data_IF_506212780245
#
_entry.id   IF_506212780245
#
_cell.length_a   1.000
_cell.length_b   1.000
_cell.length_c   1.000
_cell.angle_alpha   90.00
_cell.angle_beta   90.00
_cell.angle_gamma   90.00
#
_symmetry.space_group_name_H-M   'P 1'
#
loop_
_entity.id
_entity.type
_entity.pdbx_description
1 polymer ?
#
# COMPACT_ATOMS: atom_id res chain seq x y z
N UNK A 1 7.64 -0.06 -26.74
CA UNK A 1 7.63 -1.23 -27.75
C UNK A 1 8.64 -2.16 -26.64
N UNK A 2 8.06 -3.07 -25.78
CA UNK A 2 8.52 -4.26 -24.53
C UNK A 2 8.58 -5.05 -25.50
N UNK A 3 9.87 -5.94 -25.41
CA UNK A 3 10.27 -6.67 -25.97
C UNK A 3 9.29 -8.05 -25.68
N UNK A 4 8.71 -8.79 -27.05
CA UNK A 4 7.90 -10.10 -27.00
C UNK A 4 8.72 -11.06 -26.24
N UNK A 5 10.10 -10.92 -26.12
CA UNK A 5 10.96 -11.92 -25.71
C UNK A 5 10.50 -12.79 -24.50
N UNK A 6 10.02 -11.72 -23.67
CA UNK A 6 9.34 -12.28 -22.16
C UNK A 6 8.63 -12.99 -21.73
N UNK A 7 7.35 -13.07 -22.62
CA UNK A 7 6.21 -13.83 -23.09
C UNK A 7 6.48 -14.88 -23.47
N UNK A 8 7.72 -15.54 -24.10
CA UNK A 8 7.87 -16.44 -25.08
C UNK A 8 8.54 -17.62 -24.47
N UNK A 9 9.24 -17.24 -23.01
CA UNK A 9 10.59 -17.97 -22.24
C UNK A 9 9.21 -18.76 -21.24
N UNK A 10 7.84 -18.16 -21.05
CA UNK A 10 7.11 -18.26 -19.93
C UNK A 10 6.14 -20.12 -20.59
N UNK A 11 6.22 -20.28 -21.80
CA UNK A 11 5.19 -21.17 -22.75
C UNK A 11 6.78 -22.42 -22.84
N UNK A 12 7.72 -22.23 -23.21
CA UNK A 12 8.76 -23.37 -23.55
C UNK A 12 9.72 -24.32 -22.20
N UNK A 13 9.54 -23.78 -20.84
CA UNK A 13 10.12 -24.55 -19.92
C UNK A 13 8.84 -25.14 -18.68
N UNK A 14 7.47 -26.07 -19.98
CA UNK A 14 7.00 -26.93 -19.38
C UNK A 14 7.57 -28.26 -19.87
N UNK A 15 8.50 -28.59 -20.51
CA UNK A 15 9.01 -30.43 -20.62
C UNK A 15 10.80 -30.01 -20.30
N UNK A 16 11.15 -30.52 -19.26
CA UNK A 16 12.01 -31.22 -18.71
C UNK A 16 12.66 -30.51 -17.75
N UNK A 17 13.11 -31.17 -16.38
CA UNK A 17 13.94 -31.54 -15.56
C UNK A 17 14.11 -30.00 -14.46
N UNK A 18 12.95 -30.14 -13.29
CA UNK A 18 13.95 -29.91 -12.29
C UNK A 18 13.90 -28.73 -11.62
N UNK A 19 12.93 -27.61 -12.14
CA UNK A 19 13.03 -26.22 -11.79
C UNK A 19 11.71 -26.38 -10.90
N UNK A 20 11.82 -26.12 -9.49
CA UNK A 20 10.94 -25.63 -8.76
C UNK A 20 10.25 -25.09 -9.24
N UNK A 21 8.22 -24.97 -9.02
CA UNK A 21 7.45 -24.09 -9.50
C UNK A 21 7.70 -22.59 -9.02
N UNK A 22 7.51 -21.67 -9.89
CA UNK A 22 7.25 -20.20 -9.29
C UNK A 22 6.24 -20.30 -8.10
N UNK A 23 6.88 -20.10 -6.69
CA UNK A 23 6.10 -19.90 -5.97
C UNK A 23 5.80 -19.02 -4.59
N UNK A 24 4.94 -18.84 -3.86
CA UNK A 24 5.18 -17.83 -2.47
C UNK A 24 4.89 -19.00 -1.26
N UNK A 25 5.89 -18.84 -0.14
CA UNK A 25 5.17 -19.64 0.96
C UNK A 25 5.39 -19.17 2.00
N UNK A 26 4.99 -19.92 3.34
CA UNK A 26 5.40 -19.29 4.55
C UNK A 26 6.56 -20.02 5.30
N UNK A 27 7.07 -20.62 4.31
CA UNK A 27 8.46 -21.27 4.94
C UNK A 27 9.30 -21.95 3.91
N UNK A 28 10.71 -21.68 4.62
CA UNK A 28 11.77 -21.79 3.27
C UNK A 28 11.59 -22.81 2.65
N UNK A 29 12.50 -22.93 1.57
CA UNK A 29 12.84 -24.37 1.04
C UNK A 29 14.15 -24.69 1.10
N UNK A 30 13.52 -25.86 1.98
CA UNK A 30 14.74 -27.04 1.98
C UNK A 30 15.79 -26.84 0.85
N UNK A 31 17.37 -26.57 1.40
CA UNK A 31 18.55 -26.58 0.67
C UNK A 31 18.37 -25.71 -0.44
N UNK A 32 17.60 -24.54 -0.87
CA UNK A 32 18.00 -23.25 -1.51
C UNK A 32 17.84 -22.15 -0.55
N UNK A 33 19.47 -21.25 -0.87
CA UNK A 33 19.90 -20.24 -0.04
C UNK A 33 18.96 -19.02 -0.72
N UNK A 34 18.03 -18.04 -0.13
CA UNK A 34 17.48 -16.90 -0.17
C UNK A 34 18.16 -15.64 -0.20
N UNK A 35 17.81 -14.93 -0.72
CA UNK A 35 17.95 -13.22 -0.68
C UNK A 35 17.16 -12.53 0.42
N UNK A 36 17.66 -11.55 1.12
CA UNK A 36 16.58 -11.15 2.24
C UNK A 36 16.44 -9.85 1.70
N UNK A 37 15.13 -9.49 1.44
CA UNK A 37 14.25 -8.40 1.42
C UNK A 37 13.68 -8.14 -0.45
N UNK A 38 13.33 -6.68 -0.73
CA UNK A 38 13.00 -6.61 -1.65
C UNK A 38 13.71 -5.25 -2.41
N UNK A 39 14.62 -5.02 -1.89
CA UNK A 39 15.78 -4.16 -2.35
C UNK A 39 16.48 -4.72 -3.54
N UNK A 40 16.37 -3.80 -4.29
CA UNK A 40 17.24 -3.75 -6.11
C UNK A 40 16.33 -4.74 -6.48
N UNK A 41 15.24 -5.28 -6.85
CA UNK A 41 13.81 -5.74 -7.52
C UNK A 41 13.28 -4.77 -8.17
N UNK A 42 12.89 -4.78 -9.89
CA UNK A 42 12.58 -3.68 -10.55
C UNK A 42 10.77 -3.76 -10.07
N UNK A 43 9.93 -2.82 -10.49
CA UNK A 43 8.68 -2.78 -10.59
C UNK A 43 8.38 -4.12 -11.48
N UNK A 44 8.51 -4.90 -12.01
CA UNK A 44 8.21 -6.22 -13.10
C UNK A 44 8.39 -7.19 -12.34
N UNK A 45 9.52 -7.46 -11.54
CA UNK A 45 9.84 -8.36 -10.24
C UNK A 45 8.65 -8.56 -9.28
N UNK A 46 8.56 -7.35 -8.67
CA UNK A 46 7.47 -7.19 -7.43
C UNK A 46 6.22 -7.54 -7.81
N UNK A 47 6.10 -7.06 -8.98
CA UNK A 47 4.47 -7.29 -9.32
C UNK A 47 4.00 -9.01 -9.95
N UNK A 48 5.38 -9.20 -10.19
CA UNK A 48 4.95 -11.05 -10.50
C UNK A 48 5.60 -11.74 -8.90
N UNK A 49 6.09 -11.58 -8.11
CA UNK A 49 5.96 -11.59 -6.52
C UNK A 49 5.07 -11.39 -5.93
N UNK A 50 4.26 -10.43 -6.12
CA UNK A 50 2.70 -9.82 -5.48
C UNK A 50 1.66 -10.99 -6.02
N UNK A 51 1.80 -11.01 -7.21
CA UNK A 51 1.21 -11.95 -7.78
C UNK A 51 0.90 -13.36 -7.26
N UNK A 52 2.46 -13.98 -6.78
CA UNK A 52 2.33 -15.44 -6.61
C UNK A 52 2.05 -14.92 -4.89
N UNK A 53 2.27 -14.27 -4.32
CA UNK A 53 1.60 -14.17 -2.75
C UNK A 53 0.20 -13.74 -2.94
N UNK A 54 -0.49 -13.52 -3.75
CA UNK A 54 -2.04 -13.31 -4.14
C UNK A 54 -2.60 -14.70 -4.61
N UNK A 55 -1.71 -15.90 -5.08
CA UNK A 55 -2.03 -17.05 -5.55
C UNK A 55 -2.15 -18.02 -3.82
N UNK A 56 -1.56 -17.48 -2.78
CA UNK A 56 -1.33 -18.77 -2.29
C UNK A 56 -2.23 -18.00 -0.77
N UNK A 57 -3.38 -18.87 -0.56
CA UNK A 57 -4.30 -18.54 0.43
C UNK A 57 -4.14 -18.71 2.03
N UNK A 58 -3.11 -19.37 2.20
CA UNK A 58 -2.57 -19.21 3.27
C UNK A 58 -2.13 -17.84 4.17
N UNK A 59 -1.65 -16.66 2.44
CA UNK A 59 -0.56 -15.90 3.27
C UNK A 59 -2.10 -14.65 3.77
N UNK A 60 -2.10 -14.42 4.75
CA UNK A 60 -3.33 -13.41 5.26
C UNK A 60 -2.28 -12.01 5.30
N UNK A 61 -3.79 -11.20 6.01
CA UNK A 61 -3.05 -9.77 6.46
C UNK A 61 -2.33 -9.87 7.81
N UNK A 62 -2.22 -10.54 8.19
CA UNK A 62 -1.44 -10.64 9.33
C UNK A 62 -0.15 -11.64 9.36
N UNK A 63 0.19 -12.31 7.77
CA UNK A 63 1.19 -12.51 7.75
C UNK A 63 2.69 -11.48 7.73
N UNK A 64 3.70 -11.49 8.27
CA UNK A 64 5.00 -10.67 8.51
C UNK A 64 5.81 -11.64 7.44
N UNK A 65 6.17 -12.68 7.25
CA UNK A 65 7.24 -12.92 6.27
C UNK A 65 6.55 -14.05 5.19
N UNK A 66 7.32 -13.54 3.92
CA UNK A 66 6.91 -14.77 3.03
C UNK A 66 8.30 -14.88 1.87
N UNK A 67 7.85 -16.20 1.42
CA UNK A 67 9.31 -16.37 0.82
C UNK A 67 8.95 -16.56 -0.62
N UNK A 68 9.59 -16.02 -1.49
CA UNK A 68 9.04 -15.64 -3.05
C UNK A 68 10.21 -16.53 -3.53
N UNK A 69 9.40 -17.25 -4.80
CA UNK A 69 10.72 -18.32 -5.69
C UNK A 69 9.92 -17.69 -6.91
N UNK A 70 10.36 -17.09 -7.69
CA UNK A 70 10.32 -16.82 -8.98
C UNK A 70 11.13 -16.16 -10.03
N UNK A 71 11.36 -17.32 -11.27
CA UNK A 71 12.65 -16.93 -12.27
C UNK A 71 13.73 -16.92 -12.10
N UNK A 72 14.23 -17.60 -10.93
CA UNK A 72 15.45 -17.72 -9.94
C UNK A 72 16.02 -17.20 -9.24
N UNK A 73 14.69 -16.02 -8.76
CA UNK A 73 14.85 -15.54 -7.55
C UNK A 73 14.34 -15.78 -6.34
N UNK A 74 15.03 -16.24 -5.25
CA UNK A 74 14.61 -16.66 -3.81
C UNK A 74 14.66 -15.98 -3.20
N UNK A 75 13.88 -15.34 -2.49
CA UNK A 75 13.54 -13.84 -1.77
C UNK A 75 13.01 -14.80 -0.55
N UNK A 76 13.59 -14.18 0.87
CA UNK A 76 12.42 -13.57 1.93
C UNK A 76 12.13 -12.74 1.93
N UNK A 77 10.90 -12.19 2.25
CA UNK A 77 10.63 -10.75 2.55
C UNK A 77 9.85 -10.92 3.48
N UNK A 78 10.32 -9.54 4.59
CA UNK A 78 9.29 -9.31 5.59
C UNK A 78 8.68 -8.24 6.06
N UNK A 79 7.81 -8.10 6.51
CA UNK A 79 7.56 -6.53 7.08
C UNK A 79 8.17 -6.08 7.07
N UNK A 80 8.51 -4.38 6.91
CA UNK A 80 9.47 -3.47 7.01
C UNK A 80 10.70 -3.43 5.97
N UNK A 81 10.64 -4.55 5.49
CA UNK A 81 11.69 -4.73 4.21
C UNK A 81 11.30 -3.66 3.08
N UNK A 82 12.37 -2.61 2.44
CA UNK A 82 12.13 -1.47 1.88
C UNK A 82 12.26 -1.20 0.27
N UNK A 83 12.16 -0.44 -0.53
CA UNK A 83 12.30 0.14 -1.62
C UNK A 83 12.80 1.59 -1.85
N UNK A 84 13.15 1.83 -2.95
CA UNK A 84 13.49 3.08 -3.09
C UNK A 84 12.95 3.31 -4.40
N UNK A 85 11.97 4.60 -4.61
CA UNK A 85 11.45 4.74 -5.58
C UNK A 85 11.73 6.11 -6.01
N UNK A 86 12.31 7.03 -7.10
CA UNK A 86 12.16 8.24 -7.47
C UNK A 86 10.62 8.48 -8.03
N UNK A 87 10.65 10.10 -7.17
CA UNK A 87 9.20 10.64 -7.31
C UNK A 87 9.39 12.04 -7.73
N UNK A 88 9.10 11.95 -9.03
CA UNK A 88 9.26 13.47 -9.58
C UNK A 88 11.22 14.11 -9.57
N UNK A 89 11.96 12.74 -9.55
CA UNK A 89 13.23 13.00 -9.63
C UNK A 89 14.45 12.39 -8.29
N UNK A 90 13.56 12.87 -7.11
CA UNK A 90 13.80 12.48 -5.51
C UNK A 90 13.19 11.46 -4.73
N UNK A 91 14.55 10.60 -4.71
CA UNK A 91 14.45 9.34 -4.27
C UNK A 91 13.77 9.19 -2.58
N UNK A 92 12.31 8.64 -2.69
CA UNK A 92 12.10 7.89 -1.53
C UNK A 92 11.77 6.72 -1.25
N UNK A 93 12.08 6.37 0.16
CA UNK A 93 11.94 4.90 0.59
C UNK A 93 10.19 4.55 0.56
N UNK A 94 10.53 3.05 0.62
CA UNK A 94 8.85 2.68 0.62
C UNK A 94 8.71 1.69 1.51
N UNK A 95 8.08 1.58 2.77
CA UNK A 95 8.17 -0.24 3.61
C UNK A 95 7.17 -0.78 3.03
N UNK A 96 7.26 -2.03 2.94
CA UNK A 96 6.16 -3.35 2.83
C UNK A 96 5.25 -3.18 4.32
N UNK A 97 4.43 -2.87 4.16
CA UNK A 97 3.76 -2.61 5.23
C UNK A 97 2.23 -3.96 5.47
N UNK A 98 2.17 -4.92 4.52
CA UNK A 98 0.88 -5.65 4.20
C UNK A 98 1.46 -7.00 2.90
N UNK A 99 0.57 -8.31 3.31
CA UNK A 99 0.71 -9.16 2.94
C UNK A 99 -0.65 -9.32 2.38
N UNK A 100 -1.25 -9.84 1.41
CA UNK A 100 -2.89 -10.19 1.05
C UNK A 100 -3.96 -9.58 2.13
N UNK A 101 -3.35 -8.39 2.01
CA UNK A 101 -4.60 -6.61 3.30
C UNK A 101 -5.27 -6.83 2.48
N UNK A 102 -5.43 -5.88 1.13
CA UNK A 102 -6.40 -5.01 0.24
C UNK A 102 -7.09 -5.73 -0.80
N UNK A 103 -8.26 -5.18 -0.75
CA UNK A 103 -9.06 -6.12 -1.65
C UNK A 103 -8.49 -5.42 -3.05
N UNK A 104 -8.83 -6.45 -4.18
CA UNK A 104 -8.15 -6.08 -5.57
C UNK A 104 -9.55 -5.69 -5.91
N UNK A 105 -9.54 -4.45 -7.10
CA UNK A 105 -10.63 -3.88 -7.58
C UNK A 105 -11.54 -5.29 -8.87
N UNK A 106 -10.49 -6.14 -9.54
CA UNK A 106 -10.35 -6.75 -10.39
C UNK A 106 -9.80 -8.38 -9.56
N UNK A 107 -10.28 -9.46 -9.47
CA UNK A 107 -9.58 -10.29 -9.21
C UNK A 107 -8.05 -10.57 -10.37
N UNK A 108 -8.54 -10.34 -11.64
CA UNK A 108 -7.70 -10.60 -13.11
C UNK A 108 -7.08 -9.43 -12.87
N UNK A 109 -6.56 -8.47 -11.39
CA UNK A 109 -5.84 -7.35 -11.98
C UNK A 109 -4.32 -7.57 -12.35
N UNK A 110 -3.78 -9.08 -12.49
CA UNK A 110 -2.55 -9.73 -12.33
C UNK A 110 -2.40 -10.28 -14.02
N UNK A 111 -3.59 -9.87 -14.63
CA UNK A 111 -4.02 -10.83 -16.08
C UNK A 111 -4.42 -12.39 -15.75
N UNK A 112 -4.56 -12.88 -14.61
CA UNK A 112 -5.15 -13.87 -14.49
C UNK A 112 -6.08 -13.77 -12.85
N UNK A 113 -6.80 -14.52 -12.46
CA UNK A 113 -7.95 -14.67 -11.32
C UNK A 113 -6.63 -15.46 -10.35
N UNK A 114 -6.41 -14.23 -9.50
CA UNK A 114 -6.10 -14.96 -7.81
C UNK A 114 -6.48 -15.63 -7.18
N UNK A 115 -5.94 -16.62 -6.60
CA UNK A 115 -6.45 -17.44 -5.33
C UNK A 115 -7.71 -16.16 -4.30
N UNK A 116 -7.00 -15.16 -4.00
CA UNK A 116 -7.29 -14.88 -2.69
C UNK A 116 -7.98 -13.58 -2.97
N UNK A 117 -8.17 -12.84 -4.21
CA UNK A 117 -8.38 -12.01 -4.64
C UNK A 117 -7.78 -10.34 -3.93
N UNK A 118 -6.67 -10.91 -3.57
CA UNK A 118 -6.37 -9.72 -2.90
C UNK A 118 -4.87 -9.25 -3.60
N UNK A 119 -4.42 -7.53 -3.18
CA UNK A 119 -3.48 -7.46 -3.36
C UNK A 119 -2.13 -8.04 -2.82
N UNK A 120 -0.80 -8.30 -3.72
CA UNK A 120 0.26 -9.34 -2.46
C UNK A 120 0.92 -8.35 -1.74
N UNK A 121 1.01 -7.09 -1.99
CA UNK A 121 2.28 -6.30 -1.54
C UNK A 121 1.37 -4.97 -1.07
N UNK A 122 1.32 -4.41 -0.12
CA UNK A 122 0.93 -3.40 0.03
C UNK A 122 2.40 -2.20 0.78
N UNK A 123 2.66 -1.32 0.01
CA UNK A 123 4.21 -0.46 0.15
C UNK A 123 3.25 1.04 0.75
N UNK A 124 3.82 1.53 1.90
CA UNK A 124 3.70 2.81 2.09
C UNK A 124 5.27 3.38 2.76
N UNK A 125 4.81 4.91 2.25
CA UNK A 125 6.42 6.04 2.23
C UNK A 125 7.02 5.23 3.78
N UNK A 126 8.07 5.42 3.42
CA UNK A 126 8.61 5.31 5.18
C UNK A 126 8.46 6.51 5.62
N UNK A 127 9.15 7.97 5.11
CA UNK A 127 9.10 9.00 5.69
C UNK A 127 8.04 9.98 4.99
N UNK A 128 8.00 11.28 5.02
CA UNK A 128 7.01 11.86 4.53
C UNK A 128 7.13 12.53 3.20
N UNK A 129 5.93 12.71 2.18
CA UNK A 129 6.66 13.49 1.29
C UNK A 129 6.73 14.95 1.26
N UNK A 130 7.73 15.68 1.21
CA UNK A 130 8.13 16.87 1.59
C UNK A 130 7.28 18.22 1.03
N UNK A 131 6.34 18.06 0.79
CA UNK A 131 5.41 19.11 -0.08
C UNK A 131 4.22 18.91 0.66
N UNK A 132 3.53 19.80 1.36
CA UNK A 132 2.29 20.12 1.79
C UNK A 132 1.57 19.86 0.93
N UNK A 133 0.16 19.46 1.02
CA UNK A 133 -0.74 19.47 0.53
C UNK A 133 -2.02 19.10 1.17
N UNK A 134 -3.54 20.02 1.25
CA UNK A 134 -4.33 20.22 1.62
C UNK A 134 -5.02 19.18 1.34
N UNK A 135 -6.21 18.40 2.31
CA UNK A 135 -6.99 17.51 2.08
C UNK A 135 -8.09 18.12 1.29
N UNK A 136 -8.48 19.50 1.44
CA UNK A 136 -9.85 19.87 0.95
C UNK A 136 -9.50 21.31 0.81
N UNK A 137 -9.95 22.11 -0.55
CA UNK A 137 -9.43 23.82 -0.53
C UNK A 137 -10.97 24.17 0.18
N UNK A 138 -11.43 23.97 0.69
CA UNK A 138 -12.43 24.05 1.80
C UNK A 138 -12.74 23.41 2.95
N UNK A 139 -13.06 24.40 4.37
CA UNK A 139 -13.39 23.31 5.90
C UNK A 139 -14.43 22.41 5.74
N UNK A 140 -14.30 21.82 5.09
CA UNK A 140 -15.53 20.30 5.11
C UNK A 140 -14.72 18.84 4.70
N UNK A 141 -15.19 17.97 5.09
CA UNK A 141 -15.28 16.23 5.36
C UNK A 141 -16.00 16.06 4.38
N UNK A 142 -17.08 16.90 4.12
CA UNK A 142 -18.28 16.15 3.04
C UNK A 142 -18.05 15.40 2.23
N UNK A 143 -18.53 14.00 1.96
CA UNK A 143 -18.22 13.36 0.82
C UNK A 143 -16.91 12.70 1.09
N UNK A 144 -16.54 12.84 2.57
CA UNK A 144 -15.13 11.24 2.56
C UNK A 144 -14.10 11.83 1.81
N UNK A 145 -13.55 11.24 2.41
CA UNK A 145 -12.05 10.97 1.15
C UNK A 145 -12.58 10.64 -0.39
N UNK A 146 -13.90 9.86 -0.35
CA UNK A 146 -14.04 9.76 -2.01
C UNK A 146 -13.99 11.03 -2.61
N UNK A 147 -14.96 12.66 -2.11
CA UNK A 147 -14.63 13.33 -2.52
C UNK A 147 -13.64 14.22 -2.23
N UNK A 148 -12.47 13.99 -1.54
CA UNK A 148 -11.29 15.16 -1.09
C UNK A 148 -10.43 15.15 -2.54
N UNK A 149 -9.97 16.14 -2.25
CA UNK A 149 -9.29 17.22 -3.21
C UNK A 149 -7.79 16.20 -3.21
N UNK A 150 -7.50 15.64 -2.10
CA UNK A 150 -6.40 14.85 -1.78
C UNK A 150 -6.48 13.50 -2.60
N UNK A 151 -7.43 12.89 -2.51
CA UNK A 151 -7.90 11.45 -3.33
C UNK A 151 -8.29 12.58 -4.73
N UNK A 152 -8.58 12.91 -5.27
CA UNK A 152 -9.05 13.32 -6.82
C UNK A 152 -8.06 13.78 -7.69
N UNK A 153 -7.18 14.82 -6.65
CA UNK A 153 -6.22 15.34 -7.46
C UNK A 153 -4.89 14.95 -6.83
N UNK A 154 -4.52 14.88 -5.42
CA UNK A 154 -3.03 14.85 -5.26
C UNK A 154 -2.58 13.09 -5.21
N UNK A 155 -3.68 12.07 -5.30
CA UNK A 155 -2.99 10.96 -5.20
C UNK A 155 -2.49 10.67 -6.52
N UNK A 156 -3.45 11.06 -7.93
CA UNK A 156 -3.26 10.92 -8.83
C UNK A 156 -2.29 11.53 -9.74
N UNK A 157 -1.55 12.75 -9.09
CA UNK A 157 -0.20 13.24 -9.22
C UNK A 157 1.04 12.62 -8.57
N UNK A 158 0.66 11.87 -7.26
CA UNK A 158 1.67 11.18 -6.63
C UNK A 158 1.92 9.85 -7.38
N UNK A 159 1.07 9.49 -7.95
CA UNK A 159 1.36 8.23 -8.92
C UNK A 159 1.79 8.22 -10.20
N UNK A 160 1.66 9.79 -10.80
CA UNK A 160 2.30 10.58 -12.13
C UNK A 160 3.60 10.87 -11.98
N UNK A 161 3.76 10.85 -10.76
CA UNK A 161 5.63 11.14 -10.22
C UNK A 161 6.42 10.07 -10.22
N UNK A 162 5.74 8.59 -9.97
CA UNK A 162 6.63 7.75 -10.37
C UNK A 162 6.99 7.37 -11.40
N UNK A 163 8.13 6.24 -11.63
CA UNK A 163 8.35 6.10 -12.95
C UNK A 163 7.14 5.29 -13.87
N UNK A 164 7.45 4.97 -15.10
CA UNK A 164 6.42 4.23 -16.33
C UNK A 164 6.37 2.78 -15.49
N UNK A 165 7.39 1.94 -15.16
CA UNK A 165 7.19 1.27 -14.85
C UNK A 165 6.41 0.71 -13.71
N UNK A 166 6.64 1.76 -12.28
CA UNK A 166 5.77 1.69 -11.16
C UNK A 166 4.08 1.69 -11.69
N UNK A 167 3.79 2.83 -11.94
CA UNK A 167 2.35 2.86 -12.72
C UNK A 167 2.07 1.95 -13.41
N UNK A 168 2.59 1.22 -14.10
CA UNK A 168 2.32 0.19 -14.47
C UNK A 168 1.85 -1.06 -13.52
N UNK A 169 2.56 -1.70 -12.68
CA UNK A 169 3.05 -2.65 -11.66
C UNK A 169 1.59 -2.32 -10.56
N UNK A 170 1.56 -1.26 -10.26
CA UNK A 170 -0.03 -0.60 -9.16
C UNK A 170 -0.95 -1.26 -9.18
N UNK A 171 -1.63 -1.84 -8.84
CA UNK A 171 -3.03 -2.02 -8.42
C UNK A 171 -3.79 -1.38 -7.32
N UNK A 172 -4.74 -1.41 -8.41
CA UNK A 172 -5.94 -0.69 -7.90
C UNK A 172 -6.79 -1.04 -6.61
N UNK A 173 -6.77 -1.11 -5.55
CA UNK A 173 -7.30 -1.85 -4.56
C UNK A 173 -8.50 -0.91 -4.37
N UNK A 174 -10.11 -2.07 -3.09
CA UNK A 174 -11.10 -1.25 -2.69
C UNK A 174 -10.96 -0.93 -1.38
N UNK A 175 -10.61 0.63 -1.11
CA UNK A 175 -10.50 1.22 0.30
C UNK A 175 -11.71 1.13 0.84
N UNK A 176 -12.00 0.97 1.95
CA UNK A 176 -13.02 1.66 2.44
C UNK A 176 -12.95 3.09 3.41
N UNK A 177 -13.93 3.95 3.56
CA UNK A 177 -13.96 5.18 4.27
C UNK A 177 -14.86 5.23 4.45
N UNK A 178 -15.33 6.51 5.80
CA UNK A 178 -16.30 7.07 6.23
C UNK A 178 -16.39 8.16 4.83
N UNK A 179 -17.95 8.40 5.24
CA UNK A 179 -19.17 9.25 4.60
C UNK A 179 -18.60 10.49 4.56
N UNK A 180 -17.96 11.57 5.81
CA UNK A 180 -17.45 13.01 6.26
C UNK A 180 -18.96 13.39 6.70
N UNK A 181 -19.02 14.71 6.66
CA UNK A 181 -20.06 15.75 6.86
C UNK A 181 -20.64 15.69 8.80
N UNK A 182 -20.02 15.05 8.88
CA UNK A 182 -20.31 15.02 10.50
C UNK A 182 -21.10 13.43 11.01
N UNK A 183 -20.75 12.63 9.58
CA UNK A 183 -21.66 11.08 10.06
C UNK A 183 -20.90 10.34 10.69
N UNK A 184 -21.49 9.84 11.86
CA UNK A 184 -21.39 8.64 13.12
C UNK A 184 -20.88 7.11 12.68
N UNK A 185 -21.67 6.85 11.21
CA UNK A 185 -21.61 5.86 10.74
C UNK A 185 -21.81 5.87 9.42
N UNK A 186 -21.66 4.63 8.74
CA UNK A 186 -21.70 4.63 7.29
C UNK A 186 -20.34 4.63 6.82
N UNK A 187 -19.86 3.55 6.00
CA UNK A 187 -18.61 3.49 4.89
C UNK A 187 -18.87 3.66 3.51
N UNK A 188 -18.79 3.83 2.66
CA UNK A 188 -18.14 3.43 1.14
C UNK A 188 -17.06 3.08 0.18
N UNK A 189 -16.91 2.21 -0.32
CA UNK A 189 -16.15 1.36 -0.94
C UNK A 189 -15.50 2.32 -2.21
N UNK A 190 -14.28 2.37 -2.39
CA UNK A 190 -13.51 3.34 -3.26
C UNK A 190 -12.73 2.86 -4.14
N UNK A 191 -12.56 2.70 -5.52
CA UNK A 191 -11.38 2.04 -5.73
C UNK A 191 -10.16 3.15 -6.15
N UNK A 192 -8.91 2.80 -5.87
CA UNK A 192 -8.06 3.70 -5.37
C UNK A 192 -6.60 2.79 -6.01
N UNK A 193 -5.83 3.24 -6.20
CA UNK A 193 -4.08 3.08 -6.81
C UNK A 193 -3.12 3.98 -5.79
N UNK A 194 -3.30 4.74 -5.71
CA UNK A 194 -2.57 5.26 -4.51
C UNK A 194 -3.75 5.92 -3.59
N UNK A 195 -3.22 6.07 -2.53
CA UNK A 195 -4.15 6.14 -0.76
C UNK A 195 -3.20 6.38 0.13
N UNK A 196 -4.19 7.61 1.04
CA UNK A 196 -3.52 7.27 2.47
C UNK A 196 -4.31 6.20 3.37
N UNK A 197 -3.90 6.06 4.25
CA UNK A 197 -4.11 4.91 5.08
C UNK A 197 -5.77 5.74 5.97
N UNK A 198 -6.25 4.81 6.28
CA UNK A 198 -7.22 5.05 7.72
C UNK A 198 -6.74 4.85 9.25
N UNK A 199 -7.61 5.88 10.20
CA UNK A 199 -6.90 5.57 11.79
C UNK A 199 -7.21 4.05 11.84
N UNK A 200 -8.05 3.51 11.32
CA UNK A 200 -8.31 1.63 12.08
C UNK A 200 -6.34 1.29 11.47
N UNK A 201 -6.43 1.00 10.12
CA UNK A 201 -4.97 0.49 9.66
C UNK A 201 -4.17 1.07 10.40
N UNK A 202 -3.84 2.03 10.86
CA UNK A 202 -2.51 2.68 11.56
C UNK A 202 -2.46 2.33 13.02
N UNK A 203 -4.05 2.35 13.55
CA UNK A 203 -4.13 2.12 15.43
C UNK A 203 -4.49 1.02 15.66
N UNK A 204 -5.53 0.06 14.76
CA UNK A 204 -6.02 -0.94 15.24
C UNK A 204 -6.95 -0.20 15.64
N UNK A 205 -7.74 0.86 16.01
CA UNK A 205 -9.02 0.98 16.66
C UNK A 205 -9.80 2.42 15.88
N UNK A 206 -10.60 2.90 16.25
CA UNK A 206 -11.35 4.04 15.28
C UNK A 206 -11.24 4.67 16.68
N UNK A 207 -10.84 5.67 16.89
CA UNK A 207 -11.00 6.97 18.11
C UNK A 207 -11.70 8.27 17.62
N UNK A 208 -11.30 8.18 16.36
CA UNK A 208 -11.52 9.40 15.49
C UNK A 208 -12.76 9.17 14.05
N UNK A 209 -12.48 7.89 13.80
CA UNK A 209 -12.71 7.52 12.94
C UNK A 209 -14.58 6.71 13.10
N UNK A 210 -14.76 6.67 12.19
CA UNK A 210 -16.06 5.30 11.76
C UNK A 210 -15.84 3.72 11.96
N UNK A 211 -16.16 3.09 12.34
CA UNK A 211 -15.43 1.62 11.77
C UNK A 211 -16.18 1.33 10.19
N UNK A 212 -15.15 0.14 9.86
CA UNK A 212 -15.42 -0.04 8.59
C UNK A 212 -15.08 0.50 7.66
N UNK A 213 -13.60 1.02 8.46
CA UNK A 213 -12.72 1.20 7.15
C UNK A 213 -11.48 0.79 6.43
N UNK A 214 -11.60 -0.34 7.29
CA UNK A 214 -10.41 -1.92 7.32
C UNK A 214 -10.11 -2.58 8.21
N UNK A 215 -8.65 -2.85 8.44
CA UNK A 215 -8.23 -3.81 9.00
C UNK A 215 -6.58 -3.13 9.61
N UNK A 216 -5.99 -3.48 10.77
CA UNK A 216 -4.55 -2.73 10.87
C UNK A 216 -3.78 -3.88 10.27
N UNK A 217 -2.66 -2.47 9.41
CA UNK A 217 -1.76 -3.30 8.63
C UNK A 217 -0.74 -4.13 9.73
N UNK A 218 0.08 -5.37 9.25
CA UNK A 218 0.86 -5.99 9.59
C UNK A 218 2.06 -5.32 10.59
N UNK A 219 2.40 -4.37 9.33
CA UNK A 219 3.64 -3.44 10.15
C UNK A 219 3.48 -2.66 11.06
N UNK A 220 2.23 -1.48 11.34
CA UNK A 220 1.66 -1.34 12.48
C UNK A 220 1.36 -2.31 14.19
N UNK A 221 0.42 -3.55 13.40
CA UNK A 221 0.44 -4.60 14.26
C UNK A 221 1.58 -5.31 15.08
N UNK A 222 2.56 -4.62 14.67
CA UNK A 222 4.04 -5.16 15.03
C UNK A 222 5.05 -4.75 15.70
N UNK A 223 4.27 -3.03 16.06
CA UNK A 223 4.96 -2.40 16.55
C UNK A 223 5.70 -1.04 16.25
N UNK A 224 5.88 -1.33 14.94
CA UNK A 224 6.67 0.08 13.95
C UNK A 224 5.74 1.13 14.29
N UNK A 225 7.18 2.26 14.26
CA UNK A 225 6.58 3.48 14.45
C UNK A 225 5.62 4.20 13.45
N UNK A 226 4.76 4.93 14.17
CA UNK A 226 3.72 5.61 13.28
C UNK A 226 4.25 7.46 13.29
N UNK A 227 5.76 7.65 13.90
CA UNK A 227 6.28 9.19 14.13
C UNK A 227 6.90 8.76 12.07
N UNK A 228 6.48 9.56 11.33
CA UNK A 228 7.24 9.64 10.01
C UNK A 228 8.00 11.32 10.00
N UNK A 229 8.92 11.33 9.49
CA UNK A 229 9.86 12.17 8.90
C UNK A 229 9.77 13.29 8.00
N UNK A 230 10.02 14.61 7.46
CA UNK A 230 10.61 15.29 6.65
C UNK A 230 12.19 15.73 6.78
N UNK A 231 12.62 16.01 6.39
CA UNK A 231 13.82 16.88 6.11
C UNK A 231 14.59 16.82 7.93
N UNK A 232 14.87 15.52 8.34
CA UNK A 232 15.15 15.21 10.06
C UNK A 232 14.27 15.61 10.38
N UNK A 233 13.01 15.84 10.47
CA UNK A 233 11.93 16.12 11.28
C UNK A 233 10.85 15.53 11.13
N UNK A 234 10.37 15.62 12.72
CA UNK A 234 8.97 14.55 12.90
C UNK A 234 7.86 15.90 12.48
N UNK A 235 6.67 15.33 11.23
CA UNK A 235 5.62 16.23 11.05
C UNK A 235 4.48 15.32 11.42
N UNK A 236 2.71 16.13 11.57
CA UNK A 236 1.73 15.34 11.17
C UNK A 236 1.39 14.97 9.85
N UNK A 237 0.92 13.53 9.44
CA UNK A 237 0.33 13.27 8.41
C UNK A 237 -0.80 13.02 8.70
N UNK A 238 -1.55 13.18 6.79
CA UNK A 238 -2.88 12.89 7.29
C UNK A 238 -2.98 11.50 6.81
N UNK A 239 -4.32 11.00 7.50
CA UNK A 239 -5.28 9.76 7.22
C UNK A 239 -6.10 9.93 6.35
N UNK A 240 -6.68 9.00 5.42
CA UNK A 240 -8.08 9.13 4.64
C UNK A 240 -9.74 9.22 5.66
N UNK A 241 -9.67 9.34 6.38
CA UNK A 241 -10.41 9.11 7.65
C UNK A 241 -11.43 10.47 7.88
N UNK A 242 -12.48 10.62 7.29
CA UNK A 242 -12.93 11.76 8.53
C UNK A 242 -13.25 12.00 9.62
N UNK A 243 -13.05 12.71 10.52
CA UNK A 243 -13.71 12.83 12.15
C UNK A 243 -15.36 12.30 12.10
N UNK A 244 -15.79 11.56 12.60
CA UNK A 244 -16.87 11.54 12.84
C UNK A 244 -17.89 12.18 13.70
N UNK A 245 -17.24 13.32 14.44
CA UNK A 245 -18.27 13.83 15.07
C UNK A 245 -18.30 15.72 14.41
N UNK A 246 -17.33 15.94 13.48
CA UNK A 246 -18.01 17.28 12.77
C UNK A 246 -17.96 16.85 11.53
N UNK A 247 -18.08 17.71 10.55
CA UNK A 247 -17.97 17.94 9.23
C UNK A 247 -17.09 18.74 8.62
N UNK A 248 -16.01 19.02 9.27
CA UNK A 248 -14.53 19.99 8.96
C UNK A 248 -13.71 19.27 9.37
N UNK A 249 -13.53 18.03 9.89
CA UNK A 249 -11.92 17.40 9.60
C UNK A 249 -11.51 16.49 9.41
N UNK A 250 -10.23 15.80 9.21
CA UNK A 250 -10.14 14.63 8.63
C UNK A 250 -8.89 14.26 9.82
N UNK A 251 -8.73 13.10 9.85
CA UNK A 251 -8.14 11.81 10.88
C UNK A 251 -6.38 12.35 10.17
N UNK A 252 -5.24 12.15 11.90
CA UNK A 252 -3.92 12.36 10.71
C UNK A 252 -3.15 11.67 12.56
N UNK A 253 -2.08 11.43 12.08
CA UNK A 253 -1.23 10.93 13.08
C UNK A 253 -0.29 12.19 13.51
N UNK A 254 -0.35 12.49 14.40
CA UNK A 254 0.90 13.52 15.24
C UNK A 254 2.33 13.12 15.32
N UNK A 255 3.00 14.30 15.02
CA UNK A 255 4.34 14.45 15.45
C UNK A 255 4.87 13.03 16.20
N UNK A 256 3.98 12.74 17.34
CA UNK A 256 4.40 11.95 18.60
C UNK A 256 3.85 10.50 18.33
N UNK A 257 3.38 9.90 16.98
CA UNK A 257 2.91 8.88 16.79
C UNK A 257 1.36 8.66 17.09
N UNK A 258 0.52 9.47 17.33
CA UNK A 258 -0.66 9.69 18.47
C UNK A 258 -1.58 9.87 17.06
N UNK A 259 -3.07 9.24 17.36
CA UNK A 259 -4.23 9.70 16.65
C UNK A 259 -4.46 11.07 16.68
N UNK A 260 -5.07 11.75 16.13
CA UNK A 260 -5.80 13.16 15.76
C UNK A 260 -6.57 13.54 14.56
N UNK A 261 -7.08 14.45 14.90
CA UNK A 261 -7.62 15.20 13.19
C UNK A 261 -7.19 16.61 13.32
N UNK A 262 -7.64 16.96 12.12
CA UNK A 262 -7.38 18.71 11.82
C UNK A 262 -8.06 19.24 11.03
N UNK A 263 -8.48 20.46 10.65
CA UNK A 263 -9.21 21.06 9.36
C UNK A 263 -8.34 20.85 7.98
N UNK A 264 -9.08 20.32 7.08
CA UNK A 264 -9.10 20.21 5.69
C UNK A 264 -7.75 20.89 5.33
N UNK A 265 -8.06 22.35 5.25
CA UNK A 265 -7.26 23.47 4.81
C UNK A 265 -5.63 23.71 4.98
N UNK A 266 -5.29 23.14 6.35
CA UNK A 266 -4.22 22.76 7.39
C UNK A 266 -3.16 22.21 6.16
N UNK A 267 -2.06 21.72 6.60
CA UNK A 267 -1.30 21.26 5.58
C UNK A 267 -0.27 20.23 6.12
N UNK A 268 -0.85 19.15 6.70
CA UNK A 268 0.19 18.19 7.19
C UNK A 268 0.42 17.43 6.30
N UNK A 269 1.50 16.75 6.08
CA UNK A 269 2.18 16.11 5.02
C UNK A 269 1.47 15.03 4.84
N UNK A 270 1.55 14.29 3.82
CA UNK A 270 1.66 13.12 3.85
C UNK A 270 2.21 11.76 3.16
N UNK A 271 2.05 10.54 3.47
CA UNK A 271 2.70 9.16 3.42
C UNK A 271 1.76 8.24 2.58
N UNK A 272 1.66 8.17 1.51
CA UNK A 272 0.60 7.76 0.98
C UNK A 272 1.15 6.18 0.51
N UNK A 273 0.21 5.26 0.39
CA UNK A 273 0.45 3.88 -0.08
C UNK A 273 -0.12 3.46 -1.20
N UNK A 274 0.07 2.19 -1.83
CA UNK A 274 0.06 1.58 -3.13
C UNK A 274 0.53 0.42 -2.80
N UNK A 275 -0.61 -0.79 -4.05
CA UNK A 275 -0.59 -1.98 -3.67
C UNK A 275 0.25 -2.11 -5.18
N UNK A 276 1.14 -3.35 -5.37
CA UNK A 276 1.34 -4.26 -6.64
C UNK A 276 1.33 -5.97 -6.33
#
# INVERSE_FOLDING_TARGET
>A
MIPIQYALRRRMMVAGGGGGADIAKLTPTPYKSYVDGVSGLSAAQLHEFAHLISNNANITNSTTTVYVDCDGEYRKVDIGNQITISLNGTNYVFDVIGFNHDDLTSAAAYGSITATGKAGITFQMHDLFATNYLMNSTNTNSGGWKSSAMRTSTMPLMKGYMPTAWQTAIKPVNKASGLGGGSSSGTETISDSCFLLAEIEVFGSTTNSVSGEGTQYAYYKAGNSKVKNAENYAYHWWERSPYFNNGNSFCLVTINGAASFSNPTLRPLIAFAFCV
#
